data_IF_550308814796
#
_entry.id   IF_550308814796
#
_cell.length_a   1.000
_cell.length_b   1.000
_cell.length_c   1.000
_cell.angle_alpha   90.00
_cell.angle_beta   90.00
_cell.angle_gamma   90.00
#
_symmetry.space_group_name_H-M   'P 1'
#
loop_
_entity.id
_entity.type
_entity.pdbx_description
1 polymer ?
#
# COMPACT_ATOMS: atom_id res chain seq x y z
N UNK A 1 6.80 11.16 -5.62
CA UNK A 1 8.05 9.94 -5.19
C UNK A 1 7.63 9.61 -4.46
N UNK A 2 8.11 11.09 -3.19
CA UNK A 2 7.77 10.79 -1.88
C UNK A 2 6.59 10.02 -1.00
N UNK A 3 5.50 10.08 -1.27
CA UNK A 3 4.25 9.95 -0.86
C UNK A 3 4.44 8.58 -1.20
N UNK A 4 5.24 7.65 -2.03
CA UNK A 4 4.57 6.40 -2.59
C UNK A 4 5.33 5.66 -1.44
N UNK A 5 6.74 6.00 -1.06
CA UNK A 5 7.35 5.48 -0.57
C UNK A 5 6.90 5.39 0.77
N UNK A 6 6.53 7.25 1.49
CA UNK A 6 5.94 7.14 2.75
C UNK A 6 4.73 5.63 3.05
N UNK A 7 3.88 5.75 1.89
CA UNK A 7 2.78 5.00 2.25
C UNK A 7 3.19 3.54 2.07
N UNK A 8 4.63 3.27 1.31
CA UNK A 8 4.95 1.66 1.10
C UNK A 8 5.62 1.24 2.74
N UNK A 9 6.00 2.51 3.47
CA UNK A 9 7.13 2.09 4.70
C UNK A 9 5.84 1.98 5.98
N UNK A 10 4.75 2.36 5.48
CA UNK A 10 3.48 2.06 6.61
C UNK A 10 2.48 0.60 6.04
N UNK A 11 2.43 0.60 4.90
CA UNK A 11 2.15 -0.48 4.93
C UNK A 11 2.95 -2.01 5.37
N UNK A 12 4.14 -1.60 5.23
CA UNK A 12 5.48 -2.74 5.53
C UNK A 12 5.79 -2.39 7.19
N UNK A 13 5.22 -1.47 8.17
CA UNK A 13 5.16 -1.64 9.26
C UNK A 13 3.44 -2.01 9.96
N UNK A 14 2.44 -1.97 9.49
CA UNK A 14 1.41 -2.73 9.05
C UNK A 14 1.26 -4.33 9.37
N UNK A 15 2.41 -4.71 8.31
CA UNK A 15 2.52 -5.69 7.66
C UNK A 15 3.47 -6.29 8.99
N UNK A 16 4.11 -5.94 9.66
CA UNK A 16 5.45 -6.34 10.35
C UNK A 16 4.73 -6.77 11.44
N UNK A 17 3.41 -5.97 12.04
CA UNK A 17 2.70 -6.22 13.02
C UNK A 17 1.77 -7.09 13.03
N UNK A 18 1.18 -7.49 12.02
CA UNK A 18 0.01 -8.40 11.08
C UNK A 18 0.27 -10.17 11.33
N UNK A 19 -0.83 -10.67 11.84
CA UNK A 19 -0.36 -11.65 11.83
C UNK A 19 -1.63 -13.03 11.07
N UNK A 20 -1.90 -13.67 10.90
CA UNK A 20 -2.40 -14.98 9.96
C UNK A 20 -2.96 -14.26 8.39
N UNK A 21 -4.15 -13.97 8.46
CA UNK A 21 -4.87 -13.86 7.55
C UNK A 21 -4.73 -12.12 7.04
N UNK A 22 -4.66 -11.47 7.93
CA UNK A 22 -4.23 -9.95 8.09
C UNK A 22 -2.87 -10.00 6.85
N UNK A 23 -1.91 -10.61 7.84
CA UNK A 23 -0.84 -10.39 6.95
C UNK A 23 -0.45 -10.92 5.86
N UNK A 24 -1.02 -11.96 5.51
CA UNK A 24 -0.81 -12.43 3.97
C UNK A 24 -1.56 -11.45 3.04
N UNK A 25 -2.44 -10.83 3.54
CA UNK A 25 -3.30 -9.51 2.58
C UNK A 25 -2.58 -8.51 2.15
N UNK A 26 -2.01 -8.01 3.55
CA UNK A 26 -1.12 -6.96 3.39
C UNK A 26 0.67 -7.73 2.49
N UNK A 27 0.30 -8.66 2.39
CA UNK A 27 2.04 -8.99 1.38
C UNK A 27 1.89 -8.73 0.23
N UNK A 28 0.40 -8.97 -0.06
CA UNK A 28 -0.38 -9.07 -1.37
C UNK A 28 -0.47 -7.64 -1.90
N UNK A 29 -1.02 -6.79 -1.05
CA UNK A 29 -1.02 -5.20 -0.96
C UNK A 29 -0.11 -4.49 -1.64
N UNK A 30 1.25 -4.72 -0.81
CA UNK A 30 2.69 -4.37 -1.20
C UNK A 30 3.05 -4.97 -2.36
N UNK A 31 2.90 -6.17 -2.69
CA UNK A 31 3.30 -6.76 -3.73
C UNK A 31 2.75 -6.32 -4.95
N UNK A 32 1.40 -6.37 -4.99
CA UNK A 32 1.13 -5.60 -6.37
C UNK A 32 1.23 -4.29 -6.37
N UNK A 33 1.37 -3.11 -5.10
CA UNK A 33 1.79 -1.77 -5.38
C UNK A 33 3.33 -1.71 -5.55
N UNK A 34 4.22 -2.80 -5.82
CA UNK A 34 5.46 -2.91 -5.99
C UNK A 34 5.67 -2.77 -7.63
N UNK A 35 4.91 -4.03 -7.59
CA UNK A 35 4.17 -4.15 -9.27
C UNK A 35 4.22 -3.08 -10.03
N UNK A 36 3.29 -1.80 -9.70
CA UNK A 36 2.38 -1.04 -10.21
C UNK A 36 3.63 -0.05 -10.10
N UNK A 37 4.61 0.63 -9.32
CA UNK A 37 5.73 1.57 -9.02
C UNK A 37 6.98 0.62 -9.92
N UNK A 38 7.22 -0.65 -10.29
CA UNK A 38 7.99 -0.72 -11.53
C UNK A 38 7.75 -0.75 -12.79
N UNK A 39 6.30 -0.97 -12.89
CA UNK A 39 5.38 -0.51 -14.34
C UNK A 39 5.39 1.19 -14.72
N UNK A 40 5.82 1.59 -13.76
CA UNK A 40 5.32 3.57 -13.81
C UNK A 40 3.99 3.27 -14.39
N UNK A 41 2.89 2.65 -13.69
CA UNK A 41 1.88 2.72 -13.79
C UNK A 41 1.02 3.41 -12.61
N UNK A 42 0.80 5.08 -12.97
CA UNK A 42 0.57 5.60 -11.61
C UNK A 42 -1.14 5.12 -11.47
N UNK A 43 -1.78 4.73 -11.99
CA UNK A 43 -3.15 4.56 -12.06
C UNK A 43 -3.42 3.40 -11.46
N UNK A 44 -2.71 2.22 -11.70
CA UNK A 44 -2.70 1.02 -10.71
C UNK A 44 -1.95 1.28 -9.36
N UNK A 45 -0.98 2.59 -8.83
CA UNK A 45 -0.56 2.84 -7.74
C UNK A 45 -1.71 3.40 -6.98
N UNK A 46 -2.31 4.30 -7.87
CA UNK A 46 -3.71 5.20 -7.08
C UNK A 46 -4.97 3.72 -6.53
N UNK A 47 -5.02 3.09 -7.55
CA UNK A 47 -6.17 1.63 -7.15
C UNK A 47 -5.71 1.12 -6.04
N UNK A 48 -4.72 0.43 -5.94
CA UNK A 48 -3.81 0.28 -4.59
C UNK A 48 -4.12 0.62 -3.81
N UNK A 49 -3.83 2.05 -3.45
CA UNK A 49 -3.39 2.96 -2.22
C UNK A 49 -4.78 2.93 -2.17
N UNK A 50 -5.78 3.15 -2.52
CA UNK A 50 -7.46 3.25 -2.69
C UNK A 50 -7.75 1.40 -1.73
N UNK A 51 -7.50 0.94 -2.49
CA UNK A 51 -7.80 -0.49 -1.91
C UNK A 51 -7.29 -0.38 -0.61
N UNK A 52 -6.25 -0.41 -0.04
CA UNK A 52 -5.25 -0.78 0.98
C UNK A 52 -6.05 0.15 2.02
N UNK A 53 -6.05 1.84 1.73
CA UNK A 53 -7.03 2.50 2.23
C UNK A 53 -7.90 1.75 2.99
N UNK A 54 -9.19 1.25 2.04
CA UNK A 54 -10.46 1.18 2.49
C UNK A 54 -10.33 -0.22 3.29
N UNK A 55 -9.48 -1.20 3.19
CA UNK A 55 -8.50 -2.18 3.57
C UNK A 55 -8.29 -2.02 5.32
N UNK A 56 -7.63 -0.99 5.86
CA UNK A 56 -7.01 -0.58 6.80
C UNK A 56 -8.09 0.18 7.34
N UNK A 57 -8.73 1.03 6.96
CA UNK A 57 -9.30 1.79 7.29
C UNK A 57 -8.84 3.60 7.80
N UNK A 58 -7.53 3.29 7.27
CA UNK A 58 -6.48 4.87 7.06
C UNK A 58 -6.84 5.92 5.72
N UNK A 59 -6.75 7.04 6.24
CA UNK A 59 -6.95 8.30 5.48
C UNK A 59 -6.09 7.96 4.41
N UNK A 60 -6.46 8.06 3.39
CA UNK A 60 -4.95 7.98 2.30
C UNK A 60 -4.37 9.67 2.16
N UNK A 61 -3.28 9.01 2.55
CA UNK A 61 -2.23 10.42 2.75
C UNK A 61 -2.24 11.47 1.61
N UNK A 62 -2.98 12.48 2.03
CA UNK A 62 -3.17 13.75 1.17
C UNK A 62 -2.09 14.16 0.93
N UNK A 63 -1.62 14.75 -0.32
CA UNK A 63 -0.20 15.42 -0.63
C UNK A 63 -0.98 16.56 -0.47
N UNK A 64 0.34 17.38 0.41
CA UNK A 64 -0.09 18.61 0.75
C UNK A 64 -0.63 19.85 -0.31
#
# INVERSE_FOLDING_TARGET
>A
MLINRTFKAQLEEQWSRALGDEREMLGEIITDFDAALLSNDMQRVDDVRRRACEYLGIDEPKAP
#
